data_IF_467024058597
#
_entry.id   IF_467024058597
#
_cell.length_a   1.000
_cell.length_b   1.000
_cell.length_c   1.000
_cell.angle_alpha   90.00
_cell.angle_beta   90.00
_cell.angle_gamma   90.00
#
_symmetry.space_group_name_H-M   'P 1'
#
loop_
_entity.id
_entity.type
_entity.pdbx_description
1 polymer ?
#
# COMPACT_ATOMS: atom_id res chain seq x y z
N UNK A 1 -12.88 18.25 16.10
CA UNK A 1 -11.90 17.30 16.40
C UNK A 1 -11.72 16.19 15.67
N UNK A 2 -12.00 14.80 16.35
CA UNK A 2 -12.12 13.87 15.49
C UNK A 2 -13.87 13.72 15.00
N UNK A 3 -13.30 13.73 12.99
CA UNK A 3 -14.43 13.64 12.47
C UNK A 3 -14.02 13.16 11.71
N UNK A 4 -15.13 12.56 10.42
CA UNK A 4 -14.65 12.23 9.37
C UNK A 4 -15.63 12.86 8.04
N UNK A 5 -14.37 13.92 7.71
CA UNK A 5 -14.75 14.66 6.52
C UNK A 5 -14.13 14.46 5.19
N UNK A 6 -14.69 14.49 4.18
CA UNK A 6 -14.19 13.84 2.90
C UNK A 6 -13.25 15.23 2.05
N UNK A 7 -12.12 14.58 2.03
CA UNK A 7 -11.04 15.67 1.27
C UNK A 7 -10.71 16.42 1.70
N UNK A 8 -10.85 16.87 3.61
CA UNK A 8 -10.41 17.60 4.39
C UNK A 8 -8.89 16.45 4.73
N UNK A 9 -8.42 17.49 5.81
CA UNK A 9 -7.57 17.08 6.52
C UNK A 9 -8.09 16.22 7.79
N UNK A 10 -7.43 15.73 8.12
CA UNK A 10 -8.09 14.33 9.71
C UNK A 10 -8.29 12.85 8.94
N UNK A 11 -9.05 12.96 9.53
CA UNK A 11 -9.33 11.21 9.04
C UNK A 11 -10.46 10.95 7.89
N UNK A 12 -10.38 10.04 6.66
CA UNK A 12 -10.78 10.20 5.94
C UNK A 12 -11.72 8.63 5.84
N UNK A 13 -12.57 8.69 5.21
CA UNK A 13 -13.84 7.70 4.82
C UNK A 13 -13.17 6.38 4.54
N UNK A 14 -12.10 6.29 3.75
CA UNK A 14 -11.69 5.49 4.00
C UNK A 14 -10.69 4.45 4.78
N UNK A 15 -10.36 4.83 6.11
CA UNK A 15 -9.53 4.86 7.23
C UNK A 15 -8.29 6.00 7.35
N UNK A 16 -7.87 6.54 6.15
CA UNK A 16 -6.47 6.37 6.52
C UNK A 16 -6.47 8.20 6.62
N UNK A 17 -5.69 8.91 7.22
CA UNK A 17 -5.40 10.15 7.64
C UNK A 17 -4.97 11.19 6.41
N UNK A 18 -4.82 12.32 6.26
CA UNK A 18 -4.92 13.46 5.63
C UNK A 18 -3.81 14.50 6.57
N UNK A 19 -3.05 15.30 6.32
CA UNK A 19 -2.12 16.49 6.99
C UNK A 19 -1.29 16.73 5.95
N UNK A 20 -1.28 18.08 5.45
CA UNK A 20 -0.70 19.34 4.66
C UNK A 20 -1.46 18.88 3.48
N UNK A 21 -2.50 19.10 3.46
CA UNK A 21 -3.36 18.88 2.24
C UNK A 21 -3.72 17.01 1.90
N UNK A 22 -4.09 17.27 0.82
CA UNK A 22 -4.60 15.64 0.57
C UNK A 22 -3.12 14.47 0.94
N UNK A 23 -2.28 14.40 1.55
CA UNK A 23 -0.99 13.85 1.55
C UNK A 23 -1.22 12.74 2.63
N UNK A 24 -0.79 11.25 2.93
CA UNK A 24 -0.91 10.07 3.35
C UNK A 24 -0.15 10.82 4.46
N UNK A 25 -0.69 10.44 5.59
CA UNK A 25 0.10 10.92 7.09
C UNK A 25 -0.15 10.12 8.05
N UNK A 26 -0.80 9.04 7.55
CA UNK A 26 -1.19 7.65 8.45
C UNK A 26 -0.65 7.68 10.30
N UNK A 27 0.63 7.39 10.31
CA UNK A 27 1.79 7.42 11.48
C UNK A 27 2.60 8.45 12.13
N UNK A 28 2.71 9.68 11.01
CA UNK A 28 2.69 10.70 11.11
C UNK A 28 2.09 11.82 11.95
N UNK A 29 1.25 12.85 10.96
CA UNK A 29 0.40 13.49 11.89
C UNK A 29 -0.83 12.63 12.73
N UNK A 30 -0.79 11.28 12.05
CA UNK A 30 -2.55 11.05 12.10
C UNK A 30 -1.47 9.70 13.64
N UNK A 31 -0.47 10.12 14.25
CA UNK A 31 -0.02 9.48 15.37
C UNK A 31 -0.15 10.55 16.48
N UNK A 32 0.21 11.90 15.86
CA UNK A 32 -0.04 13.06 16.80
C UNK A 32 -1.47 13.48 17.41
N UNK A 33 -2.44 13.15 16.27
CA UNK A 33 -4.00 12.70 16.08
C UNK A 33 -4.11 11.74 17.18
N UNK A 34 -4.16 10.82 17.07
CA UNK A 34 -4.31 9.50 17.55
C UNK A 34 -3.46 9.53 19.63
N UNK A 35 -2.34 9.81 19.38
CA UNK A 35 -2.19 10.35 20.67
C UNK A 35 -2.71 11.14 22.17
N UNK A 36 -2.58 12.51 21.36
CA UNK A 36 -3.61 13.38 21.97
C UNK A 36 -5.16 12.72 22.34
N UNK A 37 -5.84 12.31 21.08
CA UNK A 37 -7.14 11.69 21.14
C UNK A 37 -7.60 10.88 22.46
N UNK A 38 -6.49 10.05 22.52
CA UNK A 38 -6.26 9.04 23.87
C UNK A 38 -6.37 9.76 24.69
N UNK A 39 -5.39 10.55 24.70
CA UNK A 39 -5.09 10.94 26.33
C UNK A 39 -6.14 12.34 26.55
N UNK A 40 -6.66 12.77 25.60
CA UNK A 40 -8.05 13.89 26.09
C UNK A 40 -9.05 12.56 26.67
N UNK A 41 -9.79 11.98 25.64
CA UNK A 41 -10.63 10.76 25.94
C UNK A 41 -10.39 10.05 27.28
N UNK A 42 -8.93 9.72 28.19
CA UNK A 42 -8.70 9.34 29.04
C UNK A 42 -8.65 10.38 29.90
N UNK A 43 -8.51 11.53 29.74
CA UNK A 43 -8.19 12.11 31.24
C UNK A 43 -9.95 12.64 31.56
N UNK A 44 -10.40 12.96 30.24
CA UNK A 44 -11.51 13.69 30.57
C UNK A 44 -13.29 11.99 30.55
N UNK A 45 -12.86 10.77 30.81
CA UNK A 45 -13.60 9.73 31.02
C UNK A 45 -14.13 10.30 32.44
N UNK A 46 -15.37 9.47 32.44
CA UNK A 46 -16.19 10.00 33.77
C UNK A 46 -16.50 11.23 34.30
N UNK A 47 -16.69 11.88 33.14
CA UNK A 47 -16.49 13.47 33.39
C UNK A 47 -18.08 14.11 32.29
N UNK A 48 -18.52 15.24 32.64
CA UNK A 48 -19.48 15.82 31.63
C UNK A 48 -18.76 15.87 30.13
N UNK A 49 -17.36 16.10 30.20
CA UNK A 49 -16.58 16.56 29.15
C UNK A 49 -15.96 15.18 28.17
N UNK A 50 -16.61 13.99 29.14
CA UNK A 50 -16.36 12.58 27.85
C UNK A 50 -16.21 12.87 26.44
N UNK A 51 -15.99 12.29 25.72
CA UNK A 51 -15.66 11.65 24.35
C UNK A 51 -16.75 11.40 24.26
N UNK A 52 -17.87 12.16 23.52
CA UNK A 52 -18.85 11.06 22.50
C UNK A 52 -18.91 10.26 22.19
N UNK A 53 -19.79 9.12 21.80
CA UNK A 53 -19.73 7.74 21.49
C UNK A 53 -18.98 7.56 20.18
N UNK A 54 -20.15 8.47 19.37
CA UNK A 54 -19.71 8.83 17.65
C UNK A 54 -18.40 8.83 17.23
N UNK A 55 -17.62 9.69 18.27
CA UNK A 55 -16.42 10.03 17.83
C UNK A 55 -14.79 9.43 18.77
N UNK A 56 -15.40 8.24 19.80
CA UNK A 56 -14.75 7.42 20.41
C UNK A 56 -15.16 6.30 19.50
N UNK A 57 -15.86 5.92 19.02
CA UNK A 57 -16.03 5.05 17.77
C UNK A 57 -14.70 5.26 16.09
N UNK A 58 -15.26 6.36 15.99
CA UNK A 58 -14.02 6.81 15.11
C UNK A 58 -13.13 6.55 15.55
N UNK A 59 -12.25 7.55 16.45
CA UNK A 59 -10.93 7.39 17.26
C UNK A 59 -10.35 5.51 17.10
N UNK A 60 -11.12 5.16 17.54
CA UNK A 60 -11.29 3.47 18.49
C UNK A 60 -10.90 2.56 16.68
N UNK A 61 -11.67 2.77 15.58
CA UNK A 61 -11.31 2.16 14.28
C UNK A 61 -10.40 2.71 13.42
N UNK A 62 -10.20 4.33 13.79
CA UNK A 62 -8.53 4.79 13.52
C UNK A 62 -7.55 4.04 14.38
N UNK A 63 -7.49 3.91 15.29
CA UNK A 63 -6.61 2.81 15.69
C UNK A 63 -6.29 1.70 15.74
N UNK A 64 -7.43 0.74 15.70
CA UNK A 64 -7.54 -0.54 15.77
C UNK A 64 -7.48 -1.14 13.93
N UNK A 65 -8.29 -0.52 13.31
CA UNK A 65 -8.70 -0.63 11.78
C UNK A 65 -7.44 -0.20 11.21
N UNK A 66 -6.68 0.53 10.95
CA UNK A 66 -5.50 1.63 10.27
C UNK A 66 -4.62 1.81 11.05
N UNK A 67 -4.17 2.64 12.18
CA UNK A 67 -3.15 2.51 12.60
C UNK A 67 -2.15 1.43 13.20
N UNK A 68 -2.45 0.88 14.25
CA UNK A 68 -1.74 -0.11 14.15
C UNK A 68 -1.53 -1.22 13.80
N UNK A 69 -2.76 -1.53 12.40
CA UNK A 69 -2.12 -2.31 11.62
C UNK A 69 -0.85 -2.27 10.57
N UNK A 70 -0.62 -0.75 10.51
CA UNK A 70 0.84 -0.12 10.07
C UNK A 70 2.08 -0.43 10.60
N UNK A 71 1.80 -1.16 12.04
CA UNK A 71 2.86 -1.57 12.57
C UNK A 71 3.04 -3.20 12.68
N UNK A 72 4.77 -3.46 12.42
CA UNK A 72 4.77 -4.82 12.12
C UNK A 72 6.01 -4.90 13.60
N UNK A 73 5.70 -5.82 14.62
CA UNK A 73 6.16 -6.31 15.99
C UNK A 73 6.07 -5.00 16.47
N UNK A 74 6.75 -3.90 16.68
CA UNK A 74 7.30 -2.63 17.56
C UNK A 74 7.95 -1.60 16.14
N UNK A 75 8.12 -1.96 15.22
CA UNK A 75 8.26 -0.72 14.05
C UNK A 75 7.36 -0.85 13.06
N UNK A 76 7.18 0.94 12.80
CA UNK A 76 5.90 1.27 11.49
C UNK A 76 6.68 0.74 9.95
N UNK A 77 5.88 0.64 9.56
CA UNK A 77 5.49 0.67 7.92
C UNK A 77 6.73 2.26 7.76
N UNK A 78 7.21 2.09 7.01
CA UNK A 78 7.97 3.11 6.63
C UNK A 78 7.38 4.45 5.48
N UNK A 79 6.39 3.74 4.49
CA UNK A 79 5.46 4.77 3.93
C UNK A 79 4.55 5.59 4.32
N UNK A 80 4.43 5.49 5.89
CA UNK A 80 3.14 6.02 6.82
C UNK A 80 3.88 7.20 7.50
N UNK A 81 5.15 7.64 7.56
CA UNK A 81 6.23 8.41 8.08
C UNK A 81 5.83 9.65 7.42
N UNK A 82 5.99 10.14 6.33
CA UNK A 82 5.92 11.35 5.61
C UNK A 82 7.16 12.10 5.98
N UNK A 83 7.67 12.97 5.76
CA UNK A 83 8.87 13.70 6.50
C UNK A 83 9.68 12.79 6.93
N UNK A 84 8.78 12.63 8.10
CA UNK A 84 9.41 12.07 9.46
C UNK A 84 10.28 10.64 9.20
N UNK A 85 10.17 10.17 8.12
CA UNK A 85 10.76 8.91 7.78
C UNK A 85 12.68 9.01 7.94
N UNK A 86 12.52 10.68 7.82
CA UNK A 86 14.18 10.99 7.85
C UNK A 86 14.77 11.72 8.88
N UNK A 87 13.72 11.46 10.00
CA UNK A 87 14.91 10.99 11.45
C UNK A 87 15.20 10.12 11.89
N UNK A 88 16.11 9.74 13.02
CA UNK A 88 16.68 8.95 13.66
C UNK A 88 15.29 7.69 14.26
N UNK A 89 15.44 6.74 14.58
CA UNK A 89 14.88 6.24 15.11
C UNK A 89 13.05 5.91 14.93
N UNK A 90 12.92 6.62 13.78
CA UNK A 90 11.19 6.82 13.62
C UNK A 90 10.53 6.32 12.97
N UNK A 91 10.96 4.78 12.74
CA UNK A 91 10.27 3.73 12.85
C UNK A 91 9.95 3.20 14.21
N UNK A 92 10.73 3.39 15.42
CA UNK A 92 10.25 2.84 16.39
C UNK A 92 8.87 3.42 17.01
N UNK A 93 7.64 2.20 17.54
CA UNK A 93 6.74 3.33 17.34
C UNK A 93 5.96 3.62 18.58
N UNK A 94 6.91 2.70 19.32
CA UNK A 94 6.67 3.06 21.19
C UNK A 94 5.17 3.49 21.41
N UNK A 95 3.76 2.74 21.07
CA UNK A 95 2.87 3.13 21.36
C UNK A 95 2.18 2.53 22.23
N UNK A 96 2.77 1.40 23.25
CA UNK A 96 2.25 0.69 24.19
C UNK A 96 1.65 1.97 25.66
N UNK A 97 2.51 2.69 25.57
CA UNK A 97 1.21 3.81 26.69
C UNK A 97 0.14 4.70 26.03
N UNK A 98 -0.16 4.58 24.71
CA UNK A 98 -1.25 4.98 24.24
C UNK A 98 -2.22 3.49 24.43
N UNK A 99 -1.80 2.72 23.63
CA UNK A 99 -2.30 1.63 23.68
C UNK A 99 -3.23 1.19 25.13
N UNK A 100 -2.53 0.86 26.18
CA UNK A 100 -2.84 1.07 27.74
C UNK A 100 -4.00 1.89 28.12
N UNK A 101 -3.46 3.19 27.71
CA UNK A 101 -4.55 3.98 27.91
C UNK A 101 -5.61 3.36 27.27
N UNK A 102 -6.20 3.63 25.93
CA UNK A 102 -7.32 3.29 25.70
C UNK A 102 -7.70 2.01 25.69
N UNK A 103 -6.97 0.80 26.68
CA UNK A 103 -7.92 -0.76 26.47
C UNK A 103 -8.51 -0.29 28.57
N UNK A 104 -8.71 0.82 29.15
CA UNK A 104 -8.61 1.17 30.41
C UNK A 104 -10.54 1.88 30.04
N UNK A 105 -10.72 1.81 29.15
CA UNK A 105 -12.05 2.74 28.51
C UNK A 105 -12.77 2.23 27.11
N UNK A 106 -12.00 1.22 26.37
CA UNK A 106 -12.48 0.91 25.36
C UNK A 106 -12.50 -0.95 25.67
N UNK A 107 -13.45 -1.61 26.61
CA UNK A 107 -13.00 -2.92 26.98
C UNK A 107 -13.51 -3.58 26.24
N UNK A 108 -14.31 -3.72 25.17
CA UNK A 108 -15.04 -4.31 24.06
C UNK A 108 -13.97 -4.64 23.30
N UNK A 109 -13.15 -4.36 22.99
CA UNK A 109 -11.69 -4.51 22.17
C UNK A 109 -10.70 -5.45 23.03
N UNK A 110 -10.32 -5.73 24.36
CA UNK A 110 -9.37 -5.28 24.95
C UNK A 110 -8.67 -6.46 24.52
N UNK A 111 -9.31 -7.81 23.99
CA UNK A 111 -8.00 -8.60 23.58
C UNK A 111 -7.10 -7.96 22.52
N UNK A 112 -7.72 -7.55 21.32
CA UNK A 112 -7.03 -6.45 20.54
C UNK A 112 -5.98 -5.50 21.16
N UNK A 113 -6.29 -4.92 22.02
CA UNK A 113 -4.95 -3.93 22.94
C UNK A 113 -3.96 -4.77 23.48
N UNK A 114 -4.94 -5.72 24.11
CA UNK A 114 -3.27 -6.33 24.99
C UNK A 114 -2.61 -7.28 24.09
N UNK A 115 -3.31 -7.99 22.88
CA UNK A 115 -2.18 -8.44 21.95
C UNK A 115 -1.54 -7.17 21.27
N UNK A 116 -1.61 -6.40 20.57
CA UNK A 116 -1.15 -4.98 20.33
C UNK A 116 -0.01 -4.47 21.16
N UNK A 117 -0.37 -4.17 22.16
CA UNK A 117 0.58 -3.90 23.81
C UNK A 117 2.00 -5.23 23.41
N UNK A 118 1.41 -6.51 23.44
CA UNK A 118 2.67 -7.55 23.46
C UNK A 118 3.09 -7.91 22.55
N UNK A 119 3.08 -7.46 21.56
CA UNK A 119 3.84 -7.31 20.09
C UNK A 119 4.52 -6.13 19.97
N UNK A 120 3.97 -4.62 20.43
CA UNK A 120 4.86 -3.62 20.20
C UNK A 120 5.78 -3.25 21.66
N UNK A 121 5.54 -4.43 22.64
CA UNK A 121 6.81 -4.20 23.74
C UNK A 121 7.53 -5.59 24.04
N UNK A 122 7.59 -6.07 22.69
CA UNK A 122 8.31 -7.69 22.59
C UNK A 122 8.11 -8.80 23.01
N UNK A 123 6.82 -8.30 24.06
CA UNK A 123 6.56 -9.93 24.98
C UNK A 123 6.07 -10.78 23.94
N UNK A 124 5.80 -11.09 22.89
CA UNK A 124 5.32 -11.61 21.98
C UNK A 124 5.72 -11.40 20.62
N UNK A 125 5.84 -12.75 19.95
CA UNK A 125 6.49 -12.04 18.47
C UNK A 125 5.50 -11.60 17.75
N UNK A 126 6.00 -10.69 16.49
CA UNK A 126 5.30 -9.93 15.85
C UNK A 126 4.03 -10.10 14.65
N UNK A 127 4.26 -12.03 14.98
CA UNK A 127 2.89 -12.59 14.56
C UNK A 127 1.86 -12.68 15.30
N UNK A 128 1.72 -12.39 16.60
CA UNK A 128 1.03 -13.04 17.87
C UNK A 128 -0.40 -12.35 17.28
N UNK A 129 -1.49 -13.28 16.87
CA UNK A 129 -3.11 -12.73 17.10
C UNK A 129 -3.09 -11.72 15.84
N UNK A 130 -2.67 -11.66 14.70
CA UNK A 130 -2.11 -11.14 13.77
C UNK A 130 -3.45 -11.67 12.65
N UNK A 131 -4.28 -11.40 12.67
CA UNK A 131 -5.22 -11.84 11.22
C UNK A 131 -5.07 -11.65 10.14
N UNK A 132 -5.32 -12.11 9.07
CA UNK A 132 -5.33 -11.86 7.62
C UNK A 132 -6.12 -10.75 7.07
N UNK A 133 -5.36 -9.68 7.06
CA UNK A 133 -6.04 -8.63 6.22
C UNK A 133 -5.90 -7.98 4.78
N UNK A 134 -6.59 -7.67 4.27
CA UNK A 134 -6.37 -6.55 2.87
C UNK A 134 -6.81 -5.40 2.92
N UNK A 135 -5.88 -4.51 2.53
CA UNK A 135 -6.98 -2.95 3.20
C UNK A 135 -6.19 -1.80 1.99
N UNK A 136 -7.24 -1.44 0.95
CA UNK A 136 -7.07 -0.37 0.21
C UNK A 136 -7.32 0.56 0.60
N UNK A 137 -6.57 2.12 0.89
CA UNK A 137 -6.79 3.03 0.95
C UNK A 137 -6.85 3.96 -0.01
N UNK A 138 -8.02 3.97 -0.98
CA UNK A 138 -8.47 4.74 -1.98
C UNK A 138 -8.04 5.78 -2.28
N UNK A 139 -8.77 7.01 -0.91
CA UNK A 139 -8.56 8.12 -0.50
C UNK A 139 -6.82 8.27 -0.99
N UNK A 140 -6.27 8.04 0.55
CA UNK A 140 -4.69 8.30 0.39
C UNK A 140 -3.69 7.81 -0.59
N UNK A 141 -4.05 6.75 -1.48
CA UNK A 141 -3.31 6.29 -2.60
C UNK A 141 -2.12 5.14 -1.81
N UNK A 142 -2.56 4.39 -0.77
CA UNK A 142 -2.22 3.66 0.40
C UNK A 142 -2.67 2.04 -0.14
N UNK A 143 -1.83 1.15 0.10
CA UNK A 143 -2.32 -0.32 0.22
C UNK A 143 -1.34 -1.06 1.33
N UNK A 144 -2.20 -2.13 2.14
CA UNK A 144 -1.81 -2.49 3.23
C UNK A 144 -2.12 -3.84 2.92
N UNK A 145 -1.40 -4.67 3.17
CA UNK A 145 -1.54 -6.14 2.84
C UNK A 145 -0.99 -6.93 4.12
N UNK A 146 -1.49 -7.30 5.06
CA UNK A 146 -1.00 -8.61 6.75
C UNK A 146 -1.43 -9.68 6.80
N UNK A 147 -0.44 -10.31 7.28
CA UNK A 147 -0.58 -11.79 7.55
C UNK A 147 -0.10 -11.86 8.86
N UNK A 148 -0.04 -13.28 9.27
CA UNK A 148 0.34 -13.78 10.33
C UNK A 148 2.04 -13.21 9.85
N UNK A 149 2.71 -14.44 9.11
CA UNK A 149 3.96 -13.71 8.34
C UNK A 149 4.53 -12.93 8.28
N UNK A 150 3.94 -12.05 7.66
CA UNK A 150 4.04 -10.64 6.96
C UNK A 150 3.64 -9.43 6.76
N UNK A 151 3.77 -8.30 6.97
CA UNK A 151 3.35 -7.31 6.55
C UNK A 151 3.78 -6.67 4.69
N UNK A 152 3.02 -6.44 3.79
CA UNK A 152 3.24 -5.82 2.74
C UNK A 152 2.79 -4.57 2.31
N UNK A 153 2.63 -3.40 2.28
CA UNK A 153 2.07 -2.28 1.57
C UNK A 153 3.12 -2.12 0.07
N UNK A 154 2.05 -0.93 -0.03
CA UNK A 154 1.64 0.00 -1.26
C UNK A 154 2.06 1.25 -1.37
N UNK A 155 2.96 2.11 -1.13
CA UNK A 155 2.43 3.61 -1.65
C UNK A 155 2.27 4.30 -2.69
N UNK A 156 1.69 5.09 -3.22
CA UNK A 156 1.01 5.62 -4.52
C UNK A 156 1.00 6.92 -4.66
N UNK A 157 1.10 7.73 -5.67
CA UNK A 157 0.09 9.41 -5.77
C UNK A 157 -0.40 8.99 -7.13
N UNK A 158 -1.53 10.25 -7.03
CA UNK A 158 -2.50 10.38 -8.40
C UNK A 158 -2.63 11.91 -8.19
N UNK A 159 -3.19 12.69 -9.31
CA UNK A 159 -3.87 13.72 -9.38
C UNK A 159 -4.55 14.18 -7.84
N UNK A 160 -5.40 13.13 -7.53
CA UNK A 160 -6.21 13.69 -6.03
C UNK A 160 -5.20 13.33 -4.58
N UNK A 161 -4.59 13.32 -5.01
CA UNK A 161 -3.10 13.25 -3.71
C UNK A 161 -1.47 14.05 -3.73
N UNK A 162 -1.17 13.62 -2.67
CA UNK A 162 0.22 14.63 -2.63
C UNK A 162 1.41 13.54 -2.83
N UNK A 163 2.66 13.84 -3.16
CA UNK A 163 3.70 12.61 -3.07
C UNK A 163 4.08 13.17 -1.71
N UNK A 164 4.91 12.33 -1.27
CA UNK A 164 5.59 12.69 0.07
C UNK A 164 6.24 13.43 0.12
N UNK A 165 6.31 14.74 1.32
CA UNK A 165 6.71 15.95 1.13
C UNK A 165 8.46 15.69 1.68
N UNK A 166 9.04 17.35 1.23
CA UNK A 166 10.13 17.75 2.00
C UNK A 166 9.22 18.55 2.97
N UNK A 167 9.61 19.18 3.97
CA UNK A 167 9.26 20.12 4.44
C UNK A 167 10.81 20.39 5.91
N UNK A 168 11.27 21.78 6.27
CA UNK A 168 12.04 22.42 7.41
C UNK A 168 13.17 21.96 6.92
N UNK A 169 13.94 21.39 5.73
CA UNK A 169 14.71 20.63 5.40
C UNK A 169 14.72 19.26 5.73
N UNK A 170 13.74 18.87 6.01
CA UNK A 170 13.91 17.07 6.65
C UNK A 170 13.34 16.62 5.07
N UNK A 171 13.72 15.06 5.28
CA UNK A 171 13.05 14.39 4.04
C UNK A 171 13.17 15.02 2.14
N UNK A 172 15.17 15.47 2.12
CA UNK A 172 15.13 16.27 1.49
C UNK A 172 15.70 15.32 0.13
N UNK A 173 15.43 14.25 0.04
CA UNK A 173 15.70 13.10 -0.57
C UNK A 173 13.98 12.24 -1.01
N UNK A 174 13.58 12.41 -0.51
CA UNK A 174 12.02 11.39 -0.71
C UNK A 174 11.45 11.23 -1.90
N UNK A 175 11.97 11.65 -3.22
CA UNK A 175 11.06 12.32 -4.02
C UNK A 175 10.77 10.90 -4.73
N UNK A 176 10.92 9.37 -4.89
CA UNK A 176 10.40 8.32 -5.23
C UNK A 176 9.60 7.66 -4.39
N UNK A 177 9.78 8.08 -2.75
CA UNK A 177 8.88 7.50 -1.79
C UNK A 177 6.75 7.20 -2.31
N UNK A 178 7.02 7.35 -3.07
CA UNK A 178 5.28 7.73 -3.68
C UNK A 178 5.24 6.77 -4.84
N UNK A 179 5.82 6.49 -5.50
CA UNK A 179 6.37 5.71 -6.95
C UNK A 179 5.95 3.98 -6.87
N UNK A 180 4.93 3.42 -6.21
CA UNK A 180 5.14 2.36 -5.89
C UNK A 180 6.16 1.94 -4.59
N UNK A 181 6.54 2.47 -3.58
CA UNK A 181 7.46 2.13 -3.03
C UNK A 181 6.83 1.22 -2.17
N UNK A 182 7.35 -0.02 -2.28
CA UNK A 182 6.77 -1.43 -1.66
C UNK A 182 7.86 -1.81 0.21
N UNK A 183 6.62 -1.56 1.23
CA UNK A 183 7.27 -1.95 2.47
C UNK A 183 7.18 -3.41 2.77
N UNK A 184 8.23 -4.10 3.09
CA UNK A 184 8.29 -5.98 3.28
C UNK A 184 8.70 -6.04 5.03
N UNK A 185 7.61 -6.64 5.36
CA UNK A 185 8.00 -6.31 6.98
C UNK A 185 7.90 -8.09 7.27
N UNK A 186 8.55 -8.77 8.41
CA UNK A 186 8.76 -10.03 8.92
C UNK A 186 8.70 -10.08 10.48
N UNK A 187 9.89 -9.48 10.74
CA UNK A 187 10.28 -8.76 11.79
C UNK A 187 9.65 -7.60 12.24
N UNK A 188 9.89 -7.20 11.66
CA UNK A 188 9.59 -5.20 11.44
C UNK A 188 10.63 -4.62 11.23
N UNK A 189 11.61 -4.73 11.91
CA UNK A 189 13.06 -3.88 11.99
C UNK A 189 13.92 -4.21 10.97
N UNK A 190 12.94 -4.85 9.52
CA UNK A 190 13.95 -4.72 8.21
C UNK A 190 14.45 -3.45 7.92
N UNK A 191 13.76 -2.21 7.98
CA UNK A 191 14.03 -0.75 7.32
C UNK A 191 14.40 0.22 8.88
N UNK A 192 14.60 -0.44 9.92
CA UNK A 192 14.59 0.27 10.89
C UNK A 192 16.40 1.19 10.89
N UNK A 193 16.26 2.35 11.22
CA UNK A 193 17.66 2.81 10.78
C UNK A 193 18.61 3.12 9.50
N UNK A 194 17.73 2.90 8.29
CA UNK A 194 18.09 2.60 6.80
C UNK A 194 18.44 3.58 5.87
N UNK A 195 17.41 4.73 6.24
CA UNK A 195 17.00 5.73 5.96
C UNK A 195 18.67 6.29 5.36
N UNK A 196 19.19 6.80 6.32
CA UNK A 196 21.13 7.53 5.72
C UNK A 196 21.86 6.62 4.91
N UNK A 197 21.21 5.54 4.57
CA UNK A 197 21.70 4.26 3.87
C UNK A 197 21.88 3.75 2.71
N UNK A 198 20.12 4.10 2.87
CA UNK A 198 19.26 4.42 1.37
C UNK A 198 19.86 5.47 0.00
N UNK A 199 20.37 4.70 -0.63
CA UNK A 199 19.87 5.14 -2.30
C UNK A 199 18.95 5.37 -2.82
N UNK A 200 18.05 7.06 -2.74
CA UNK A 200 16.72 7.19 -2.73
C UNK A 200 16.06 7.37 -4.28
N UNK A 201 17.09 6.85 -4.87
CA UNK A 201 16.37 6.38 -6.47
C UNK A 201 15.75 4.90 -6.76
N UNK A 202 16.54 4.53 -5.74
CA UNK A 202 16.13 2.57 -5.54
C UNK A 202 15.46 2.35 -4.27
N UNK A 203 14.46 3.31 -4.13
CA UNK A 203 13.46 2.92 -2.58
C UNK A 203 12.76 1.38 -3.28
N UNK A 204 12.74 0.27 -2.04
CA UNK A 204 11.76 -0.92 -2.62
C UNK A 204 10.53 -0.81 -3.34
N UNK A 205 10.62 -1.73 -4.76
CA UNK A 205 9.37 -2.08 -5.48
C UNK A 205 8.58 -0.54 -6.35
N UNK A 206 9.69 1.03 -6.39
CA UNK A 206 9.70 1.65 -7.36
C UNK A 206 10.18 1.19 -8.60
N UNK A 207 9.61 2.40 -9.73
CA UNK A 207 10.31 2.11 -11.30
C UNK A 207 10.85 3.46 -10.98
N UNK A 208 12.31 4.11 -11.90
CA UNK A 208 12.54 5.16 -11.43
C UNK A 208 14.31 5.09 -12.51
N UNK A 209 14.79 6.38 -12.39
CA UNK A 209 15.69 6.99 -13.19
C UNK A 209 16.95 6.49 -12.25
N UNK A 210 17.96 5.52 -12.91
CA UNK A 210 19.44 5.52 -12.01
C UNK A 210 20.25 6.70 -12.43
N UNK A 211 20.35 7.43 -11.00
CA UNK A 211 21.11 8.90 -11.23
C UNK A 211 22.45 8.55 -10.74
N UNK A 212 23.73 9.11 -10.95
CA UNK A 212 24.92 9.15 -10.45
C UNK A 212 25.43 9.56 -9.01
N UNK A 213 24.23 10.16 -8.42
CA UNK A 213 24.15 10.16 -7.30
C UNK A 213 22.82 11.00 -6.50
N UNK A 214 22.71 10.62 -5.36
CA UNK A 214 21.09 11.28 -4.70
C UNK A 214 20.59 12.13 -4.90
N UNK A 215 21.34 13.87 -5.46
CA UNK A 215 21.01 14.75 -6.02
C UNK A 215 19.69 14.81 -6.84
N UNK A 216 19.95 13.70 -7.70
CA UNK A 216 18.53 13.40 -9.02
C UNK A 216 17.59 12.95 -7.64
N UNK A 217 17.62 12.43 -6.73
CA UNK A 217 16.52 12.29 -5.46
C UNK A 217 15.99 13.34 -4.68
N UNK A 218 16.15 14.53 -5.43
CA UNK A 218 16.14 15.96 -4.39
C UNK A 218 14.71 15.89 -4.56
N UNK A 219 13.87 16.42 -3.80
CA UNK A 219 12.56 16.52 -3.51
C UNK A 219 12.59 18.72 -4.05
N UNK A 220 12.77 19.16 -4.99
CA UNK A 220 12.82 20.64 -5.12
C UNK A 220 11.72 21.46 -4.46
N UNK A 221 10.05 20.45 -4.18
CA UNK A 221 9.10 21.55 -3.48
C UNK A 221 9.18 21.20 -2.24
N UNK A 222 9.06 21.91 -1.38
CA UNK A 222 7.82 22.12 0.30
C UNK A 222 6.63 21.58 0.10
N UNK A 223 5.94 21.37 1.62
CA UNK A 223 4.57 20.54 1.43
C UNK A 223 3.90 19.69 0.63
N UNK A 224 4.97 18.75 -0.20
CA UNK A 224 3.95 18.14 -1.26
C UNK A 224 4.10 18.65 -2.76
N UNK A 225 4.11 17.27 -3.73
CA UNK A 225 3.91 17.79 -4.76
C UNK A 225 2.42 16.73 -5.59
N UNK A 226 1.73 17.57 -5.76
CA UNK A 226 0.91 16.36 -6.63
C UNK A 226 1.13 15.35 -7.61
N UNK A 227 0.21 14.06 -7.39
CA UNK A 227 0.65 13.20 -8.34
C UNK A 227 -0.03 13.23 -9.54
N UNK A 228 0.61 12.51 -10.65
CA UNK A 228 0.25 13.10 -11.92
C UNK A 228 -0.97 12.62 -13.09
N UNK A 229 -1.29 11.17 -12.67
CA UNK A 229 -2.10 10.11 -13.24
C UNK A 229 -3.33 9.75 -12.44
N UNK A 230 -4.28 9.87 -13.17
CA UNK A 230 -5.67 9.96 -12.60
C UNK A 230 -5.90 8.12 -11.88
N UNK A 231 -5.85 6.84 -12.72
CA UNK A 231 -5.71 5.35 -12.83
C UNK A 231 -4.65 5.11 -11.38
N UNK A 232 -5.28 4.85 -10.28
CA UNK A 232 -4.31 4.68 -9.20
C UNK A 232 -5.45 4.15 -8.00
N UNK A 233 -5.25 3.39 -7.81
CA UNK A 233 -6.38 2.75 -6.43
C UNK A 233 -5.88 0.82 -6.58
N UNK A 234 -7.11 0.15 -6.20
CA UNK A 234 -7.44 -0.88 -5.47
C UNK A 234 -8.55 -1.87 -5.48
N UNK A 235 -8.75 -3.01 -5.76
CA UNK A 235 -9.77 -3.96 -5.07
C UNK A 235 -9.54 -4.75 -4.25
N UNK A 236 -10.20 -5.00 -3.05
CA UNK A 236 -9.95 -5.51 -1.63
C UNK A 236 -11.70 -6.60 -1.37
N UNK A 237 -11.68 -7.72 -0.86
CA UNK A 237 -12.36 -8.26 -0.62
C UNK A 237 -11.99 -7.94 0.93
N UNK A 238 -11.45 -7.31 1.59
CA UNK A 238 -10.81 -7.10 3.22
C UNK A 238 -9.98 -8.55 3.91
N UNK A 239 -9.33 -9.22 2.72
CA UNK A 239 -8.21 -10.22 3.06
C UNK A 239 -7.78 -10.57 1.71
N UNK A 240 -7.85 -10.48 0.70
CA UNK A 240 -7.32 -10.26 -0.63
C UNK A 240 -7.52 -9.07 -1.22
N UNK A 241 -6.70 -8.89 -2.27
CA UNK A 241 -6.81 -7.70 -3.35
C UNK A 241 -5.89 -7.20 -4.47
N UNK A 242 -6.15 -6.52 -5.41
CA UNK A 242 -5.27 -5.99 -6.15
C UNK A 242 -4.63 -4.75 -6.40
N UNK A 243 -3.67 -3.85 -6.29
CA UNK A 243 -3.52 -2.35 -6.65
C UNK A 243 -2.74 -2.31 -8.07
N UNK A 244 -2.81 -1.03 -8.62
CA UNK A 244 -2.24 -0.32 -9.50
C UNK A 244 -2.06 0.91 -9.28
N UNK A 245 -0.74 1.06 -10.17
CA UNK A 245 -0.63 2.58 -9.96
C UNK A 245 0.18 2.66 -11.54
N UNK A 246 -1.03 3.90 -12.58
CA UNK A 246 0.03 4.75 -13.76
C UNK A 246 1.13 5.42 -13.49
N UNK A 247 2.04 5.26 -13.51
CA UNK A 247 3.55 5.93 -13.12
C UNK A 247 3.31 6.60 -14.49
N UNK A 248 3.35 8.09 -14.17
CA UNK A 248 4.14 9.00 -15.25
C UNK A 248 5.20 10.32 -14.31
N UNK A 249 6.37 9.97 -13.99
CA UNK A 249 6.82 11.01 -13.18
C UNK A 249 8.58 10.66 -14.00
N UNK A 250 9.05 12.42 -13.38
CA UNK A 250 10.37 12.04 -13.65
C UNK A 250 10.74 11.53 -14.89
N UNK A 251 9.96 11.72 -16.04
CA UNK A 251 10.41 11.39 -17.50
C UNK A 251 10.34 9.50 -17.30
N UNK A 252 9.82 9.36 -16.32
CA UNK A 252 9.54 7.20 -16.32
C UNK A 252 7.94 7.09 -16.35
N UNK A 253 7.63 6.65 -17.54
CA UNK A 253 5.79 5.72 -17.77
C UNK A 253 6.07 4.72 -17.32
N UNK A 254 4.82 3.53 -16.69
CA UNK A 254 4.97 2.31 -16.53
C UNK A 254 3.06 2.16 -15.90
N UNK A 255 3.10 1.19 -15.99
CA UNK A 255 1.65 0.32 -15.47
C UNK A 255 2.40 -0.56 -14.74
N UNK A 256 2.67 -0.16 -12.99
CA UNK A 256 2.72 -1.32 -12.24
C UNK A 256 1.44 -1.33 -11.39
N UNK A 257 1.69 -3.51 -10.93
CA UNK A 257 -0.12 -3.92 -10.35
C UNK A 257 0.68 -4.56 -9.29
N UNK A 258 -0.02 -5.16 -8.32
CA UNK A 258 0.76 -5.69 -7.10
C UNK A 258 -0.66 -6.46 -6.74
N UNK A 259 -0.28 -7.71 -6.58
CA UNK A 259 -1.45 -8.97 -6.77
C UNK A 259 -1.11 -9.37 -5.65
N UNK A 260 -2.32 -9.57 -4.62
CA UNK A 260 -1.98 -9.99 -2.82
C UNK A 260 -2.78 -11.10 -2.74
N UNK A 261 -2.10 -12.67 -2.45
CA UNK A 261 -2.45 -13.59 -2.23
C UNK A 261 -2.46 -14.08 -0.87
N UNK A 262 -2.16 -15.40 -0.60
CA UNK A 262 -1.97 -15.90 1.14
C UNK A 262 0.12 -15.42 1.79
N UNK A 263 0.26 -16.13 0.64
CA UNK A 263 1.83 -16.35 0.83
C UNK A 263 2.67 -15.19 0.18
N UNK A 264 2.11 -14.45 -0.90
CA UNK A 264 3.13 -14.54 -2.11
C UNK A 264 2.12 -12.82 -2.20
N UNK A 265 3.11 -11.74 -2.85
CA UNK A 265 2.32 -10.52 -3.83
C UNK A 265 3.20 -10.76 -4.84
N UNK A 266 2.31 -10.87 -6.09
CA UNK A 266 3.05 -10.95 -7.57
C UNK A 266 2.81 -8.94 -8.13
N UNK A 267 4.00 -9.14 -8.47
CA UNK A 267 4.28 -7.59 -8.76
C UNK A 267 5.08 -7.73 -10.22
N UNK A 268 4.28 -7.14 -10.87
CA UNK A 268 3.82 -7.01 -12.51
C UNK A 268 4.34 -5.42 -12.91
N UNK A 269 5.00 -4.93 -14.18
CA UNK A 269 4.97 -4.17 -14.60
C UNK A 269 5.30 -4.34 -16.24
N UNK A 270 4.70 -3.09 -16.67
CA UNK A 270 4.59 -3.25 -18.01
C UNK A 270 4.24 -1.66 -18.67
N UNK A 271 4.68 -1.31 -19.98
CA UNK A 271 4.46 -0.30 -20.57
C UNK A 271 5.58 0.69 -19.78
N UNK A 272 6.62 0.23 -19.82
CA UNK A 272 7.95 0.74 -19.05
C UNK A 272 8.53 1.74 -20.23
N UNK A 273 8.24 2.68 -20.15
CA UNK A 273 9.33 3.94 -20.81
C UNK A 273 10.08 5.13 -20.42
N UNK A 274 11.32 5.64 -21.33
CA UNK A 274 11.46 7.48 -20.76
C UNK A 274 12.09 7.30 -22.20
N UNK A 275 12.03 9.02 -21.96
CA UNK A 275 13.40 9.45 -23.01
C UNK A 275 14.50 9.87 -22.69
N UNK A 276 14.39 9.53 -20.97
CA UNK A 276 15.68 10.17 -20.18
C UNK A 276 17.25 9.40 -20.59
N UNK A 277 18.47 9.95 -20.28
CA UNK A 277 19.48 9.46 -20.64
C UNK A 277 20.20 8.62 -19.26
N UNK A 278 19.31 8.26 -18.30
CA UNK A 278 19.36 7.69 -17.27
C UNK A 278 19.05 6.25 -17.69
N UNK A 279 19.49 5.28 -17.28
CA UNK A 279 19.25 3.94 -16.68
C UNK A 279 17.87 3.74 -16.33
N UNK A 280 16.97 3.33 -16.80
CA UNK A 280 15.98 2.68 -15.56
C UNK A 280 15.79 1.46 -15.39
N UNK A 281 15.79 1.90 -13.75
CA UNK A 281 15.96 0.06 -13.08
C UNK A 281 14.11 -0.15 -11.78
N UNK A 282 13.92 -0.84 -11.97
CA UNK A 282 12.62 -1.65 -10.90
C UNK A 282 13.39 -2.57 -9.40
N UNK A 283 13.09 -1.60 -8.67
CA UNK A 283 14.28 -1.83 -7.73
C UNK A 283 13.38 -2.99 -6.77
N UNK A 284 14.02 -4.38 -5.88
CA UNK A 284 13.52 -5.56 -4.89
C UNK A 284 13.73 -4.61 -3.91
N UNK A 285 14.89 -4.32 -3.50
CA UNK A 285 15.77 -4.38 -2.22
C UNK A 285 17.19 -3.53 -2.33
N UNK A 286 18.17 -2.84 -1.37
CA UNK A 286 19.29 -2.21 -1.63
C UNK A 286 20.69 -2.86 -0.74
N UNK A 287 21.79 -1.74 -0.68
CA UNK A 287 23.25 -2.48 -0.67
C UNK A 287 23.90 -2.60 0.58
N UNK A 288 25.29 -3.01 1.13
CA UNK A 288 26.34 -2.57 1.81
C UNK A 288 26.40 -1.47 1.22
N UNK A 289 25.92 -0.13 2.40
CA UNK A 289 26.40 1.52 1.92
C UNK A 289 26.17 2.38 3.32
N UNK A 290 26.87 3.34 2.72
CA UNK A 290 27.54 4.46 3.55
C UNK A 290 26.65 5.58 3.54
N UNK A 291 26.23 5.96 4.90
CA UNK A 291 25.78 7.42 4.76
C UNK A 291 25.80 8.21 6.10
N UNK A 292 25.14 9.38 6.16
CA UNK A 292 24.42 9.95 7.19
C UNK A 292 23.45 10.65 7.38
N UNK A 293 22.64 11.07 8.48
CA UNK A 293 20.94 11.53 8.65
C UNK A 293 21.28 12.88 8.37
N UNK A 294 22.53 13.57 8.08
CA UNK A 294 22.18 15.12 8.00
C UNK A 294 22.23 15.09 6.38
N UNK A 295 22.19 14.52 5.86
CA UNK A 295 22.05 14.73 4.11
C UNK A 295 20.51 14.22 3.66
N UNK A 296 19.68 13.98 4.79
CA UNK A 296 18.29 13.71 4.75
C UNK A 296 17.56 14.11 5.77
N UNK A 297 18.16 14.95 6.67
CA UNK A 297 17.42 15.80 7.68
C UNK A 297 18.50 16.95 8.40
N UNK A 298 18.68 17.95 7.72
CA UNK A 298 19.44 18.95 8.41
C UNK A 298 19.52 19.21 9.77
N UNK A 299 18.59 18.77 10.78
CA UNK A 299 18.55 18.78 11.87
C UNK A 299 19.23 17.49 12.55
N UNK A 300 19.60 16.76 11.76
CA UNK A 300 20.13 15.44 12.31
C UNK A 300 22.05 15.50 11.84
N UNK A 301 22.50 14.61 13.28
CA UNK A 301 23.95 14.44 13.28
C UNK A 301 24.68 14.11 11.75
N UNK A 302 26.25 14.86 11.08
CA UNK A 302 26.92 14.68 10.34
C UNK A 302 27.77 13.40 9.98
N UNK A 303 27.46 12.48 11.41
CA UNK A 303 28.25 11.33 11.99
C UNK A 303 27.96 10.02 11.00
N UNK A 304 28.80 9.71 9.96
CA UNK A 304 28.95 8.71 9.16
C UNK A 304 28.32 7.44 10.09
N UNK A 305 27.48 7.08 9.35
CA UNK A 305 26.72 5.30 9.82
C UNK A 305 27.27 4.32 8.36
N UNK A 306 27.72 2.96 8.54
CA UNK A 306 27.59 2.15 8.05
C UNK A 306 26.83 0.58 8.15
N UNK A 307 26.45 0.11 6.73
CA UNK A 307 25.45 -0.80 7.49
C UNK A 307 25.07 -2.31 6.00
N UNK A 308 24.97 -3.01 6.09
CA UNK A 308 24.61 -4.21 5.49
C UNK A 308 22.88 -3.93 5.06
N UNK A 309 22.52 -4.04 3.72
CA UNK A 309 21.38 -3.65 3.20
C UNK A 309 21.58 -4.80 2.37
N UNK A 310 20.42 -5.50 1.69
CA UNK A 310 20.35 -6.69 0.71
C UNK A 310 19.79 -6.01 -0.85
N UNK A 311 20.59 -5.77 -1.64
CA UNK A 311 20.25 -5.22 -3.02
C UNK A 311 19.50 -5.61 -3.71
N UNK A 312 18.82 -6.21 -4.81
CA UNK A 312 18.68 -6.74 -6.29
C UNK A 312 17.65 -5.62 -7.07
N UNK A 313 17.61 -5.58 -8.11
CA UNK A 313 16.63 -4.55 -9.31
C UNK A 313 16.84 -5.39 -10.60
N UNK A 314 15.83 -4.70 -11.40
CA UNK A 314 15.63 -5.23 -12.56
C UNK A 314 16.12 -3.88 -13.53
N UNK A 315 17.51 -4.01 -14.66
CA UNK A 315 17.82 -3.11 -15.42
C UNK A 315 17.01 -3.13 -16.48
N UNK A 316 16.27 -2.00 -17.09
CA UNK A 316 15.65 -1.60 -17.96
C UNK A 316 16.31 -1.14 -19.38
N UNK A 317 17.57 -0.62 -19.39
CA UNK A 317 18.38 -0.27 -20.25
C UNK A 317 18.02 1.72 -20.08
N UNK A 318 18.81 2.24 -20.94
CA UNK A 318 18.41 3.52 -21.56
C UNK A 318 17.62 3.81 -22.02
N UNK A 319 16.96 4.72 -22.28
CA UNK A 319 15.63 4.62 -23.18
C UNK A 319 14.76 3.69 -23.40
N UNK A 320 14.30 2.73 -22.27
CA UNK A 320 13.29 1.55 -22.52
C UNK A 320 11.84 1.85 -23.36
N UNK A 321 11.20 1.26 -24.05
CA UNK A 321 10.42 1.31 -25.39
C UNK A 321 9.49 0.54 -24.35
N UNK A 322 8.32 0.34 -24.45
CA UNK A 322 7.26 -0.62 -23.77
C UNK A 322 8.22 -2.10 -23.09
N UNK A 323 9.03 -2.05 -22.04
CA UNK A 323 9.89 -2.78 -21.61
C UNK A 323 8.55 -3.31 -20.14
N UNK A 324 9.21 -4.23 -19.60
CA UNK A 324 8.34 -5.08 -18.48
C UNK A 324 9.16 -6.23 -17.16
N UNK A 325 8.23 -6.06 -16.16
CA UNK A 325 8.86 -7.29 -15.51
C UNK A 325 7.75 -7.95 -15.01
N UNK A 326 8.06 -8.92 -14.14
CA UNK A 326 7.14 -9.57 -13.15
C UNK A 326 8.14 -10.74 -12.39
N UNK A 327 7.47 -10.42 -11.21
CA UNK A 327 8.19 -11.05 -9.59
C UNK A 327 7.26 -11.12 -8.87
N UNK A 328 7.66 -12.41 -8.18
CA UNK A 328 6.49 -13.01 -6.96
C UNK A 328 7.76 -12.76 -5.38
N UNK A 329 7.13 -11.76 -4.79
CA UNK A 329 7.61 -12.14 -3.66
C UNK A 329 7.18 -12.81 -2.21
N UNK A 330 7.84 -13.88 -1.85
CA UNK A 330 7.14 -15.06 -0.88
C UNK A 330 7.59 -14.25 0.57
N UNK A 331 7.28 -14.01 1.18
CA UNK A 331 7.66 -13.46 2.76
C UNK A 331 7.86 -15.15 3.65
N UNK A 332 8.51 -15.16 4.38
CA UNK A 332 8.85 -16.11 5.77
C UNK A 332 9.19 -17.24 5.02
N UNK A 333 9.77 -17.38 3.93
CA UNK A 333 10.44 -18.74 3.35
C UNK A 333 11.74 -18.76 3.30
N UNK A 334 12.53 -20.17 3.84
CA UNK A 334 13.75 -20.22 3.45
C UNK A 334 14.12 -20.50 2.25
N UNK A 335 15.60 -20.76 1.91
CA UNK A 335 15.85 -21.10 0.34
C UNK A 335 15.89 -21.99 -0.28
N UNK A 336 15.65 -23.13 0.84
CA UNK A 336 15.47 -24.56 0.36
C UNK A 336 13.97 -24.63 0.30
N UNK A 337 12.83 -24.10 1.01
CA UNK A 337 12.08 -24.00 0.75
C UNK A 337 11.37 -23.00 -0.46
N UNK A 338 11.87 -22.35 -0.50
CA UNK A 338 11.94 -21.43 -1.86
C UNK A 338 12.09 -22.61 -3.10
N UNK A 339 13.10 -22.97 -3.17
CA UNK A 339 13.41 -24.32 -4.28
C UNK A 339 12.23 -24.92 -4.55
N UNK A 340 11.68 -25.01 -3.46
CA UNK A 340 10.15 -25.81 -4.24
C UNK A 340 8.82 -25.37 -3.24
N UNK A 341 9.36 -24.03 -4.07
CA UNK A 341 7.80 -23.16 -3.70
C UNK A 341 6.80 -23.20 -4.86
N UNK A 342 5.62 -23.58 -4.74
CA UNK A 342 4.86 -24.28 -5.95
C UNK A 342 4.36 -22.98 -6.65
N UNK A 343 5.46 -22.64 -7.59
CA UNK A 343 4.69 -21.17 -8.85
C UNK A 343 3.88 -22.04 -9.72
N UNK A 344 3.63 -23.33 -9.69
CA UNK A 344 2.60 -23.79 -10.31
C UNK A 344 0.92 -23.26 -10.39
N UNK A 345 1.20 -22.83 -8.55
CA UNK A 345 -0.36 -22.14 -8.04
C UNK A 345 -0.67 -20.87 -8.69
N UNK A 346 0.23 -20.35 -9.13
CA UNK A 346 0.52 -18.79 -9.59
C UNK A 346 0.41 -18.77 -11.09
N UNK A 347 -0.16 -18.02 -12.15
CA UNK A 347 -0.41 -18.28 -12.93
C UNK A 347 -0.44 -16.53 -13.51
N UNK A 348 0.74 -15.97 -14.60
CA UNK A 348 0.50 -14.67 -14.69
C UNK A 348 -0.21 -15.12 -16.18
N UNK A 349 -1.30 -14.52 -16.01
CA UNK A 349 -2.36 -14.57 -17.70
C UNK A 349 -1.47 -13.71 -18.40
N UNK A 350 -1.60 -12.62 -17.80
CA UNK A 350 -1.31 -11.13 -19.57
C UNK A 350 -0.31 -10.24 -18.22
N UNK A 351 0.35 -9.24 -19.07
CA UNK A 351 1.26 -8.10 -18.86
C UNK A 351 1.43 -7.12 -19.79
N UNK A 352 0.55 -6.10 -20.48
CA UNK A 352 0.26 -5.16 -21.15
C UNK A 352 0.15 -3.90 -20.41
N UNK A 353 0.04 -2.85 -20.99
CA UNK A 353 0.31 -1.78 -20.85
C UNK A 353 -1.55 -1.45 -20.64
N UNK A 354 -2.31 -2.42 -21.12
CA UNK A 354 -3.94 -2.28 -21.22
C UNK A 354 -4.24 -3.13 -20.04
N UNK A 355 -4.01 -4.65 -19.99
CA UNK A 355 -4.30 -5.48 -19.05
C UNK A 355 -2.88 -5.83 -18.08
N UNK A 356 -3.37 -6.13 -16.77
CA UNK A 356 -2.18 -7.09 -15.97
C UNK A 356 -3.44 -8.01 -15.53
N UNK A 357 -2.98 -9.05 -15.30
CA UNK A 357 -3.62 -10.24 -15.39
C UNK A 357 -3.08 -11.18 -14.28
N UNK A 358 -3.47 -11.88 -12.90
CA UNK A 358 -2.80 -12.93 -12.49
C UNK A 358 -4.44 -13.84 -11.47
N UNK A 359 -3.70 -15.01 -12.21
CA UNK A 359 -4.51 -16.15 -11.41
C UNK A 359 -4.46 -17.21 -10.28
N UNK A 360 -4.81 -17.40 -9.28
CA UNK A 360 -4.37 -18.15 -8.05
C UNK A 360 -5.01 -19.90 -7.91
N UNK A 361 -4.44 -20.61 -8.74
CA UNK A 361 -5.29 -21.96 -9.26
C UNK A 361 -5.97 -22.59 -8.24
N UNK A 362 -5.03 -22.13 -6.52
CA UNK A 362 -5.65 -23.22 -5.34
C UNK A 362 -5.99 -22.35 -5.00
N UNK A 363 -6.31 -21.08 -4.77
CA UNK A 363 -7.31 -20.24 -4.15
C UNK A 363 -8.57 -20.37 -4.96
N UNK A 364 -9.07 -20.51 -6.41
CA UNK A 364 -9.92 -19.67 -7.21
C UNK A 364 -9.99 -18.60 -7.27
N UNK A 365 -9.44 -18.01 -7.18
CA UNK A 365 -8.88 -16.60 -7.14
C UNK A 365 -8.35 -15.99 -8.89
N UNK A 366 -9.13 -14.94 -9.37
CA UNK A 366 -8.45 -14.11 -10.81
C UNK A 366 -8.44 -13.03 -10.26
N UNK A 367 -6.88 -12.13 -10.46
CA UNK A 367 -7.15 -10.43 -10.16
C UNK A 367 -6.75 -9.99 -11.43
N UNK A 368 -7.65 -8.59 -12.07
CA UNK A 368 -7.43 -8.69 -12.67
C UNK A 368 -7.56 -6.85 -13.06
N UNK A 369 -6.67 -6.60 -13.68
CA UNK A 369 -6.39 -4.79 -14.02
C UNK A 369 -6.53 -4.21 -15.37
N UNK A 370 -7.48 -3.65 -15.47
CA UNK A 370 -8.13 -2.99 -17.08
C UNK A 370 -7.71 -1.59 -16.74
N UNK A 371 -6.34 -0.95 -17.54
CA UNK A 371 -6.59 0.02 -17.63
C UNK A 371 -7.14 0.83 -18.86
N UNK A 372 -8.10 0.32 -19.33
CA UNK A 372 -8.92 1.15 -20.65
C UNK A 372 -10.00 0.03 -20.85
N UNK A 373 -10.96 0.44 -21.24
CA UNK A 373 -12.05 -0.89 -22.17
C UNK A 373 -11.34 -1.97 -22.47
N UNK A 374 -12.11 -3.64 -22.37
CA UNK A 374 -11.04 -4.60 -22.56
C UNK A 374 -11.33 -5.69 -22.83
N UNK A 375 -11.22 -6.75 -23.00
CA UNK A 375 -11.74 -8.15 -22.78
C UNK A 375 -10.29 -9.36 -22.55
N UNK A 376 -10.73 -9.85 -21.37
CA UNK A 376 -8.93 -10.75 -21.03
C UNK A 376 -9.95 -12.21 -21.66
N UNK A 377 -9.38 -13.01 -22.28
CA UNK A 377 -10.17 -14.42 -22.54
C UNK A 377 -8.62 -15.25 -21.58
N UNK A 378 -9.10 -16.52 -21.47
CA UNK A 378 -8.35 -17.57 -21.16
C UNK A 378 -8.85 -18.59 -20.29
N UNK A 379 -8.64 -20.23 -21.58
CA UNK A 379 -9.61 -20.90 -20.92
C UNK A 379 -10.52 -21.10 -21.19
N UNK A 380 -11.60 -21.39 -20.42
CA UNK A 380 -13.34 -21.16 -20.02
C UNK A 380 -13.45 -19.89 -19.48
N UNK A 381 -12.16 -19.09 -19.27
CA UNK A 381 -12.92 -18.02 -18.32
C UNK A 381 -12.93 -16.58 -19.71
N UNK A 382 -14.06 -15.86 -19.95
CA UNK A 382 -13.84 -14.39 -20.53
C UNK A 382 -14.32 -13.75 -19.18
N UNK A 383 -13.70 -12.06 -19.28
CA UNK A 383 -14.22 -10.94 -18.57
C UNK A 383 -13.63 -9.77 -19.27
N UNK A 384 -14.82 -9.01 -19.95
CA UNK A 384 -15.42 -7.80 -21.05
C UNK A 384 -15.22 -6.97 -19.82
N UNK A 385 -15.22 -5.49 -19.97
CA UNK A 385 -15.04 -4.43 -19.38
C UNK A 385 -15.67 -3.19 -20.59
N UNK A 386 -16.46 -2.51 -20.00
CA UNK A 386 -16.99 -0.83 -20.96
C UNK A 386 -15.60 -0.08 -20.80
N UNK A 387 -15.21 -0.07 -20.08
CA UNK A 387 -14.47 1.05 -19.15
C UNK A 387 -13.19 0.37 -18.35
N UNK A 388 -12.19 1.35 -17.66
CA UNK A 388 -10.76 0.72 -17.05
C UNK A 388 -11.60 0.87 -15.43
N UNK A 389 -11.13 -0.16 -14.99
CA UNK A 389 -11.42 -1.19 -13.44
C UNK A 389 -10.31 -2.01 -12.81
N UNK A 390 -10.30 -2.49 -11.77
CA UNK A 390 -9.83 -3.11 -11.61
C UNK A 390 -11.13 -4.09 -10.50
N UNK A 391 -10.90 -5.75 -11.31
CA UNK A 391 -11.70 -6.81 -10.74
C UNK A 391 -11.00 -8.06 -10.02
N UNK A 392 -11.72 -8.50 -8.92
CA UNK A 392 -11.19 -9.79 -8.68
C UNK A 392 -12.44 -10.65 -8.80
N UNK A 393 -12.46 -12.01 -9.18
CA UNK A 393 -13.32 -12.96 -9.31
C UNK A 393 -13.01 -13.83 -8.40
N UNK A 394 -13.44 -14.42 -7.20
CA UNK A 394 -13.38 -15.44 -6.46
C UNK A 394 -14.13 -16.76 -6.64
N UNK A 395 -13.93 -18.06 -6.47
CA UNK A 395 -14.85 -18.52 -6.48
C UNK A 395 -15.18 -19.51 -7.93
N UNK A 396 -13.91 -19.38 -8.96
CA UNK A 396 -14.35 -19.44 -10.30
C UNK A 396 -14.71 -20.79 -10.86
N UNK A 397 -14.31 -21.91 -10.29
CA UNK A 397 -14.68 -23.34 -10.38
C UNK A 397 -16.24 -23.62 -9.79
N UNK A 398 -16.88 -22.36 -8.91
CA UNK A 398 -18.29 -22.64 -8.47
C UNK A 398 -19.19 -21.94 -9.64
N UNK A 399 -20.38 -22.76 -9.25
CA UNK A 399 -21.48 -22.28 -10.08
C UNK A 399 -22.22 -20.82 -9.69
N UNK A 400 -21.45 -20.47 -8.71
CA UNK A 400 -22.04 -18.61 -7.99
C UNK A 400 -20.57 -18.44 -7.92
N UNK A 401 -20.10 -17.50 -8.80
CA UNK A 401 -18.38 -17.05 -8.45
C UNK A 401 -19.07 -15.43 -7.91
N UNK A 402 -18.10 -14.85 -7.01
CA UNK A 402 -18.20 -13.67 -6.51
C UNK A 402 -17.33 -12.73 -7.62
N UNK A 403 -17.41 -11.78 -8.11
CA UNK A 403 -16.83 -10.46 -8.35
C UNK A 403 -17.05 -9.21 -7.10
N UNK A 404 -15.79 -8.98 -7.33
CA UNK A 404 -15.37 -7.70 -6.42
C UNK A 404 -14.82 -6.76 -7.39
N UNK A 405 -15.34 -5.14 -7.13
CA UNK A 405 -14.78 -4.56 -8.54
C UNK A 405 -14.90 -2.71 -7.84
N UNK A 406 -13.70 -2.24 -8.40
CA UNK A 406 -13.40 -0.95 -7.86
C UNK A 406 -12.82 0.05 -8.95
N UNK A 407 -12.79 1.00 -9.04
CA UNK A 407 -12.51 2.56 -10.15
C UNK A 407 -11.61 3.32 -9.83
N UNK A 408 -9.85 2.75 -10.08
CA UNK A 408 -9.01 3.85 -9.99
C UNK A 408 -9.21 4.81 -10.21
N UNK A 409 -10.09 5.60 -10.92
CA UNK A 409 -9.96 6.71 -11.67
C UNK A 409 -10.76 7.60 -10.50
N UNK A 410 -11.53 7.06 -10.01
CA UNK A 410 -12.95 7.81 -8.87
C UNK A 410 -13.75 8.47 -10.32
N UNK A 411 -13.98 7.95 -11.24
CA UNK A 411 -14.69 8.91 -12.75
C UNK A 411 -15.86 8.14 -12.82
N UNK A 412 -16.07 7.07 -12.78
CA UNK A 412 -17.29 6.30 -13.47
C UNK A 412 -18.28 5.61 -12.44
N UNK A 413 -19.08 6.25 -12.80
CA UNK A 413 -20.72 5.46 -11.77
C UNK A 413 -21.32 4.48 -12.20
N UNK A 414 -20.34 4.11 -13.26
CA UNK A 414 -21.41 2.52 -14.14
C UNK A 414 -20.08 2.05 -14.76
N UNK A 415 -19.88 0.63 -14.32
CA UNK A 415 -18.97 -0.26 -15.25
C UNK A 415 -19.89 -1.41 -15.48
N UNK A 416 -20.02 -1.46 -17.12
CA UNK A 416 -20.40 -3.13 -17.15
C UNK A 416 -20.06 -4.09 -17.51
N UNK A 417 -19.68 -5.32 -16.81
CA UNK A 417 -18.47 -6.41 -17.35
C UNK A 417 -20.19 -7.60 -17.88
N UNK A 418 -19.31 -7.83 -18.49
CA UNK A 418 -19.82 -9.64 -19.25
C UNK A 418 -18.42 -10.53 -18.77
N UNK A 419 -19.26 -11.68 -18.22
CA UNK A 419 -18.16 -12.68 -17.50
C UNK A 419 -18.41 -14.20 -18.14
N UNK A 420 -17.81 -15.04 -18.24
CA UNK A 420 -17.96 -16.45 -18.08
C UNK A 420 -16.87 -17.43 -16.83
N UNK A 421 -17.40 -18.45 -16.54
CA UNK A 421 -16.44 -18.74 -15.93
C UNK A 421 -16.78 -19.96 -16.24
N UNK A 422 -15.90 -21.55 -15.85
CA UNK A 422 -15.89 -22.83 -16.32
C UNK A 422 -17.63 -23.75 -15.32
N UNK A 423 -18.21 -22.88 -14.50
CA UNK A 423 -19.23 -23.11 -14.29
C UNK A 423 -20.46 -22.91 -14.36
N UNK A 424 -20.18 -21.51 -15.01
CA UNK A 424 -21.41 -20.73 -15.31
C UNK A 424 -22.13 -21.23 -16.82
N UNK A 425 -23.42 -21.28 -16.85
CA UNK A 425 -23.96 -21.70 -17.78
C UNK A 425 -23.61 -21.11 -19.01
N UNK A 426 -23.83 -19.63 -19.43
CA UNK A 426 -23.83 -18.81 -20.25
C UNK A 426 -22.64 -17.70 -19.64
N UNK A 427 -22.75 -16.73 -20.65
CA UNK A 427 -22.19 -15.70 -20.09
C UNK A 427 -22.96 -14.78 -19.77
N UNK A 428 -22.66 -14.07 -18.66
CA UNK A 428 -23.15 -13.56 -17.56
C UNK A 428 -23.18 -11.81 -17.86
N UNK A 429 -24.00 -11.23 -18.19
CA UNK A 429 -23.52 -9.37 -18.57
C UNK A 429 -24.51 -8.20 -17.05
N UNK A 430 -23.68 -7.82 -16.30
CA UNK A 430 -23.74 -7.05 -15.24
C UNK A 430 -24.10 -5.64 -15.10
N UNK A 431 -24.20 -4.60 -14.86
CA UNK A 431 -24.43 -3.24 -14.77
C UNK A 431 -23.90 -2.89 -13.21
N UNK A 432 -22.27 -3.03 -12.84
CA UNK A 432 -21.60 -2.34 -11.94
C UNK A 432 -22.06 -0.89 -11.41
N UNK A 433 -23.22 -0.23 -10.48
CA UNK A 433 -23.31 0.91 -10.31
C UNK A 433 -22.02 1.13 -9.38
N UNK A 434 -21.06 2.01 -9.66
CA UNK A 434 -20.09 1.89 -8.82
C UNK A 434 -20.28 2.93 -8.00
N UNK A 435 -19.52 3.27 -6.66
CA UNK A 435 -19.76 4.36 -5.62
C UNK A 435 -19.38 5.55 -5.79
N UNK A 436 -19.46 6.74 -5.44
CA UNK A 436 -19.82 8.20 -5.99
C UNK A 436 -19.16 9.12 -4.80
N UNK A 437 -18.81 10.42 -5.01
CA UNK A 437 -18.88 11.27 -3.80
C UNK A 437 -17.44 10.86 -3.15
N UNK A 438 -18.17 10.85 -1.46
CA UNK A 438 -17.30 10.18 -0.90
C UNK A 438 -16.59 9.17 -0.91
N UNK A 439 -17.42 7.93 -1.68
CA UNK A 439 -17.02 6.46 -1.59
C UNK A 439 -16.57 6.37 -3.00
N UNK A 440 -16.24 7.59 -4.18
CA UNK A 440 -15.71 7.34 -4.99
C UNK A 440 -14.05 6.23 -4.96
N UNK A 441 -14.15 5.19 -5.39
CA UNK A 441 -12.74 4.45 -5.30
C UNK A 441 -12.85 3.11 -4.17
N UNK A 442 -13.94 3.43 -3.71
CA UNK A 442 -14.22 2.04 -2.79
C UNK A 442 -14.69 0.58 -3.61
N UNK A 443 -14.25 -0.79 -3.29
CA UNK A 443 -14.88 -1.31 -3.48
C UNK A 443 -16.33 -1.88 -3.49
N UNK A 444 -16.79 -2.86 -4.13
CA UNK A 444 -18.16 -3.16 -4.54
C UNK A 444 -17.84 -4.99 -4.31
N UNK A 445 -18.77 -5.21 -4.42
CA UNK A 445 -19.14 -7.25 -4.21
C UNK A 445 -20.31 -7.29 -4.90
N UNK A 446 -20.34 -8.32 -6.08
CA UNK A 446 -21.31 -8.84 -6.95
C UNK A 446 -21.52 -10.32 -6.98
N UNK A 447 -22.48 -10.94 -6.30
CA UNK A 447 -22.45 -12.34 -6.76
C UNK A 447 -23.22 -12.69 -8.09
N UNK A 448 -22.96 -13.72 -8.87
CA UNK A 448 -23.09 -14.35 -10.18
C UNK A 448 -23.66 -15.44 -10.36
N UNK A 449 -24.82 -15.35 -10.63
CA UNK A 449 -26.00 -16.66 -10.53
C UNK A 449 -25.96 -17.30 -11.68
N UNK A 450 -25.99 -18.95 -11.87
CA UNK A 450 -26.62 -19.42 -13.17
C UNK A 450 -27.52 -18.51 -13.60
#
# INVERSE_FOLDING_TARGET
PIAVEDGKEGVQVDGSYYQHGKQQAIASYGRVFAGNSVNAAYYLRDTEYALPKAQLDILVSYLKDTFLKTIRGSFYDFNVRGRGISRQDSLNAHVSGMVNKIKMFNRENSAYWEASTWRTSHQKPANYQIEPSNTVYWKSGYTLQVRPQYTFSVQTASVRTLRTERGNNENVLGKFLSDGATNIQRSGSEYANIMPLWEWDKIPGTTSRDYADDNGSTIKKEWGIPGTTKFVGGVSDGVYGASAYDLDYDSVQAKKAWFFFDKEVVCLGAGINSASSQVITTTINQQNQVGNWYRINQFQEKKEVSGKVFKSWFNHGVQPHDASYAYVVVPDIGAAAMQKYPLDAIKVIQNTKAIQAVMHNRLSIMQVVFYQAGELSYDDIIVKVDKPCIIQVKDLNAINPLIFIADPTQENSKVRIEIKTPKLKSSKIITCNLPVGALAGSTLKYNISN
#
